data_IF_560814252435
#
_entry.id   IF_560814252435
#
_cell.length_a   1.000
_cell.length_b   1.000
_cell.length_c   1.000
_cell.angle_alpha   90.00
_cell.angle_beta   90.00
_cell.angle_gamma   90.00
#
_symmetry.space_group_name_H-M   'P 1'
#
loop_
_entity.id
_entity.type
_entity.pdbx_description
1 polymer ?
#
# COMPACT_ATOMS: atom_id res chain seq x y z
N UNK A 1 -7.03 7.43 3.85
CA UNK A 1 -7.63 5.49 3.61
C UNK A 1 -8.10 5.26 2.42
N UNK A 2 -7.71 5.05 1.48
CA UNK A 2 -8.42 4.36 0.53
C UNK A 2 -8.80 2.71 0.38
N UNK A 3 -8.18 1.84 0.59
CA UNK A 3 -8.30 0.54 0.87
C UNK A 3 -10.11 0.21 0.81
N UNK A 4 -10.54 0.53 1.97
CA UNK A 4 -12.06 -0.23 1.72
C UNK A 4 -13.13 0.31 0.59
N UNK A 5 -12.40 1.36 -0.01
CA UNK A 5 -13.54 2.00 -1.19
C UNK A 5 -12.44 1.20 -2.17
N UNK A 6 -11.01 0.75 -2.26
CA UNK A 6 -10.92 -0.36 -3.30
C UNK A 6 -10.93 -1.65 -2.92
N UNK A 7 -11.02 -2.27 -2.28
CA UNK A 7 -11.60 -3.80 -1.99
C UNK A 7 -12.60 -3.48 -1.06
N UNK A 8 -13.53 -4.37 -1.90
CA UNK A 8 -15.25 -4.88 -1.36
C UNK A 8 -15.42 -6.39 -1.13
N UNK A 9 -14.89 -6.94 -0.90
CA UNK A 9 -15.28 -8.11 -0.56
C UNK A 9 -14.65 -8.67 0.94
N UNK A 10 -15.20 -9.47 1.65
CA UNK A 10 -14.74 -10.32 2.89
C UNK A 10 -13.29 -10.53 2.64
N UNK A 11 -12.76 -9.66 3.76
CA UNK A 11 -10.69 -10.65 3.98
C UNK A 11 -11.19 -11.33 5.29
N UNK A 12 -10.55 -12.77 5.09
CA UNK A 12 -10.76 -13.83 6.92
C UNK A 12 -10.11 -13.13 7.55
N UNK A 13 -10.36 -13.03 8.87
CA UNK A 13 -10.21 -12.40 9.76
C UNK A 13 -8.42 -12.44 10.15
N UNK A 14 -8.40 -13.51 9.86
CA UNK A 14 -6.46 -13.86 10.11
C UNK A 14 -5.69 -13.22 9.14
N UNK A 15 -5.94 -12.35 8.03
CA UNK A 15 -4.96 -11.75 7.23
C UNK A 15 -5.75 -10.25 7.45
N UNK A 16 -6.75 -9.77 8.10
CA UNK A 16 -7.23 -8.66 8.12
C UNK A 16 -7.15 -7.66 9.35
N UNK A 17 -6.42 -8.62 10.10
CA UNK A 17 -5.68 -7.49 11.36
C UNK A 17 -4.70 -6.96 11.05
N UNK A 18 -3.87 -8.19 10.30
CA UNK A 18 -2.14 -7.61 10.10
C UNK A 18 -2.09 -7.01 8.83
N UNK A 19 -3.03 -6.84 8.10
CA UNK A 19 -3.32 -6.01 7.21
C UNK A 19 -3.73 -4.32 7.57
N UNK A 20 -4.69 -4.41 8.57
CA UNK A 20 -4.80 -3.16 8.88
C UNK A 20 -3.61 -2.38 9.27
N UNK A 21 -2.38 -3.30 10.39
CA UNK A 21 -1.47 -2.59 10.77
C UNK A 21 -0.82 -2.39 10.15
N UNK A 22 -0.20 -3.12 8.92
CA UNK A 22 0.39 -2.82 7.75
C UNK A 22 0.28 -1.51 7.41
N UNK A 23 -1.45 -1.55 6.53
CA UNK A 23 -1.69 -0.21 6.15
C UNK A 23 -1.40 1.13 6.94
N UNK A 24 -1.63 0.85 8.32
CA UNK A 24 -1.26 2.09 9.00
C UNK A 24 0.24 2.23 9.36
N UNK A 25 1.21 1.83 9.32
CA UNK A 25 1.98 1.54 9.31
C UNK A 25 2.72 2.44 8.20
N UNK A 26 2.26 2.27 7.16
CA UNK A 26 2.69 2.51 5.77
C UNK A 26 2.05 4.15 5.62
N UNK A 27 0.66 4.13 6.32
CA UNK A 27 0.55 5.82 6.79
C UNK A 27 1.31 6.49 7.58
N UNK A 28 1.55 6.15 8.68
CA UNK A 28 2.51 6.96 9.54
C UNK A 28 3.77 7.21 8.94
N UNK A 29 4.40 6.04 7.92
CA UNK A 29 5.66 6.59 7.55
C UNK A 29 5.67 7.23 6.32
N UNK A 30 4.82 7.44 5.70
CA UNK A 30 4.62 8.44 4.37
C UNK A 30 4.23 9.66 5.11
N UNK A 31 3.59 10.02 6.37
CA UNK A 31 3.10 11.39 6.98
C UNK A 31 4.42 11.72 7.99
N UNK A 32 5.66 11.24 8.05
CA UNK A 32 6.92 11.59 8.90
C UNK A 32 7.49 13.07 8.05
N UNK A 33 7.39 14.04 8.30
CA UNK A 33 8.21 15.27 8.00
C UNK A 33 9.27 14.85 7.53
N UNK A 34 10.15 13.95 7.19
CA UNK A 34 11.23 13.55 6.92
C UNK A 34 11.18 12.12 5.65
N UNK A 35 10.06 12.07 5.45
CA UNK A 35 10.00 11.23 4.54
C UNK A 35 10.39 11.31 3.06
N UNK A 36 11.66 10.84 2.69
CA UNK A 36 12.23 10.35 1.57
C UNK A 36 12.18 8.53 0.84
N UNK A 37 11.51 8.75 0.04
CA UNK A 37 11.91 7.73 -0.91
C UNK A 37 12.68 6.52 -0.29
N UNK A 38 12.70 5.32 0.35
CA UNK A 38 13.16 4.26 0.97
C UNK A 38 13.63 3.40 0.49
N UNK A 39 14.29 2.64 -0.55
CA UNK A 39 13.70 1.33 -1.43
C UNK A 39 13.67 0.18 -0.15
N UNK A 40 15.00 0.57 1.09
CA UNK A 40 14.75 -0.46 1.93
C UNK A 40 13.28 -0.51 2.74
N UNK A 41 12.43 0.21 2.68
CA UNK A 41 11.05 0.24 3.65
C UNK A 41 10.42 -0.16 2.39
N UNK A 42 10.56 -0.03 1.34
CA UNK A 42 9.57 -0.68 0.06
C UNK A 42 9.72 -1.84 0.03
N UNK A 43 10.63 -2.22 0.24
CA UNK A 43 10.89 -3.77 -0.21
C UNK A 43 10.63 -4.43 1.36
N UNK A 44 10.85 -3.90 2.25
CA UNK A 44 10.34 -4.60 3.95
C UNK A 44 9.20 -4.54 3.54
N UNK A 45 8.32 -3.45 3.05
CA UNK A 45 6.75 -3.63 3.05
C UNK A 45 5.98 -4.62 2.07
N UNK A 46 6.48 -4.88 0.67
CA UNK A 46 6.55 -6.20 -0.05
C UNK A 46 6.85 -7.37 0.55
N UNK A 47 7.58 -7.75 1.06
CA UNK A 47 8.14 -9.05 1.64
C UNK A 47 6.97 -9.64 2.78
N UNK A 48 6.94 -8.15 3.69
CA UNK A 48 5.97 -8.27 4.95
C UNK A 48 4.88 -8.44 4.87
N UNK A 49 4.18 -8.24 3.17
CA UNK A 49 2.67 -8.72 2.71
C UNK A 49 2.91 -10.05 1.75
N UNK A 50 3.60 -9.92 1.01
CA UNK A 50 3.90 -11.53 0.53
C UNK A 50 3.84 -13.09 1.54
N UNK A 51 4.94 -12.47 2.94
CA UNK A 51 4.65 -13.26 3.78
C UNK A 51 3.25 -13.34 4.64
N UNK A 52 2.75 -12.14 4.44
CA UNK A 52 1.47 -12.52 5.12
C UNK A 52 0.35 -12.79 4.60
N UNK A 53 0.26 -12.58 3.12
CA UNK A 53 -0.39 -13.28 2.36
C UNK A 53 -0.23 -15.32 1.65
N UNK A 54 0.99 -15.34 2.34
CA UNK A 54 1.20 -16.65 2.07
C UNK A 54 -0.07 -17.60 2.28
N UNK A 55 -0.52 -18.43 1.70
CA UNK A 55 -1.96 -19.83 1.85
C UNK A 55 -2.91 -18.81 2.03
N UNK A 56 -3.32 -17.38 1.27
CA UNK A 56 -4.40 -16.67 0.91
C UNK A 56 -5.10 -17.95 0.05
N UNK A 57 -6.67 -17.85 -0.01
CA UNK A 57 -7.08 -18.95 -0.48
C UNK A 57 -6.75 -18.50 -2.08
N UNK A 58 -6.96 -17.06 -2.98
CA UNK A 58 -7.39 -16.77 -4.04
C UNK A 58 -6.39 -15.91 -4.74
N UNK A 59 -5.79 -15.76 -5.09
CA UNK A 59 -4.46 -15.65 -5.94
C UNK A 59 -4.55 -14.12 -6.71
N UNK A 60 -6.22 -14.36 -6.57
CA UNK A 60 -6.92 -12.91 -7.91
C UNK A 60 -7.15 -11.94 -6.70
N UNK A 61 -7.56 -12.38 -5.72
CA UNK A 61 -8.13 -11.47 -4.55
C UNK A 61 -6.70 -11.51 -3.84
N UNK A 62 -5.47 -11.62 -3.60
CA UNK A 62 -4.18 -11.56 -3.23
C UNK A 62 -3.46 -10.29 -3.93
N UNK A 63 -3.84 -10.72 -5.45
CA UNK A 63 -3.16 -9.37 -6.12
C UNK A 63 -3.92 -7.84 -6.16
N UNK A 64 -5.56 -8.49 -6.15
CA UNK A 64 -6.38 -6.95 -5.79
C UNK A 64 -5.83 -6.81 -4.36
N UNK A 65 -5.91 -7.13 -3.32
CA UNK A 65 -5.79 -6.18 -1.68
C UNK A 65 -4.26 -6.10 -2.12
N UNK A 66 -3.16 -6.06 -2.57
CA UNK A 66 -1.94 -6.14 -3.22
C UNK A 66 -2.10 -4.58 -3.81
N UNK A 67 -2.43 -4.50 -5.07
CA UNK A 67 -3.04 -3.38 -5.63
C UNK A 67 -3.76 -2.27 -5.13
N UNK A 68 -4.67 -2.68 -4.15
CA UNK A 68 -5.14 -1.53 -3.38
C UNK A 68 -4.74 -1.22 -2.11
N UNK A 69 -3.09 -2.21 -1.20
CA UNK A 69 -2.33 -1.73 -0.27
C UNK A 69 -1.38 -1.09 -1.29
N UNK A 70 -1.26 -1.02 -2.15
CA UNK A 70 -0.20 -0.14 -2.84
C UNK A 70 -0.87 0.74 -3.28
N UNK A 71 -1.42 0.70 -4.09
CA UNK A 71 -2.27 1.61 -4.84
C UNK A 71 -2.87 3.04 -4.58
N UNK A 72 -2.83 3.11 -3.21
CA UNK A 72 -3.37 4.03 -2.34
C UNK A 72 -2.00 5.67 -2.30
N UNK A 73 -1.54 5.67 -3.28
CA UNK A 73 -1.53 6.90 -3.85
C UNK A 73 -2.06 7.31 -5.17
N UNK A 74 -3.52 8.07 -4.81
CA UNK A 74 -3.33 9.62 -5.59
C UNK A 74 -2.32 10.46 -5.87
N UNK A 75 -1.38 9.69 -6.52
CA UNK A 75 -0.17 10.76 -6.71
C UNK A 75 -1.10 11.61 -8.18
N UNK A 76 -1.02 13.00 -8.27
CA UNK A 76 -1.77 13.63 -9.09
C UNK A 76 -0.53 13.45 -10.32
N UNK A 77 -1.21 12.95 -11.59
CA UNK A 77 -0.66 13.16 -12.75
C UNK A 77 -0.34 14.70 -12.97
N UNK A 78 -1.20 15.51 -12.82
CA UNK A 78 -0.81 17.09 -13.21
C UNK A 78 0.72 17.58 -12.10
N UNK A 79 0.92 17.51 -10.73
CA UNK A 79 1.66 17.70 -9.93
C UNK A 79 3.18 17.37 -10.50
N UNK A 80 3.20 16.03 -11.24
CA UNK A 80 4.68 15.52 -12.44
C UNK A 80 4.60 16.48 -13.42
N UNK A 81 3.84 16.87 -13.83
CA UNK A 81 4.25 18.45 -15.04
C UNK A 81 4.92 19.16 -14.95
N UNK A 82 4.55 20.19 -13.22
CA UNK A 82 4.62 21.08 -13.16
C UNK A 82 6.26 21.53 -12.98
N UNK A 83 7.07 19.89 -12.78
CA UNK A 83 7.98 20.01 -11.95
C UNK A 83 9.28 19.65 -12.80
N UNK A 84 9.20 20.08 -14.11
CA UNK A 84 9.67 19.52 -15.69
C UNK A 84 9.74 20.96 -16.27
N UNK A 85 9.12 22.17 -15.73
CA UNK A 85 9.18 23.41 -16.41
C UNK A 85 9.56 24.49 -15.66
N UNK A 86 9.86 24.56 -14.80
CA UNK A 86 10.36 26.04 -14.27
C UNK A 86 11.87 25.98 -13.75
N UNK A 87 12.52 25.88 -14.17
CA UNK A 87 14.13 26.75 -13.99
C UNK A 87 15.12 25.70 -13.09
#
# INVERSE_FOLDING_TARGET
MEFPKAYKRPIPRIYNNVLQELIVQQHLMRYKRTYRYDAVFALGLVTAYDQLMEGYPSDEDRDTIFKAYTGAPKEDPEKHRSAVMQW
#
